data_IF_194145685804
#
_entry.id   IF_194145685804
#
_cell.length_a   1.000
_cell.length_b   1.000
_cell.length_c   1.000
_cell.angle_alpha   90.00
_cell.angle_beta   90.00
_cell.angle_gamma   90.00
#
_symmetry.space_group_name_H-M   'P 1'
#
loop_
_entity.id
_entity.type
_entity.pdbx_description
1 polymer ?
#
# COMPACT_ATOMS: atom_id res chain seq x y z
N UNK A 1 1.60 -6.21 -0.66
CA UNK A 1 0.91 -6.28 0.38
C UNK A 1 0.24 -6.90 0.73
N UNK A 2 -0.38 -7.23 2.25
CA UNK A 2 -1.29 -8.14 2.36
C UNK A 2 -2.62 -7.16 3.64
N UNK A 3 -3.68 -7.13 3.04
CA UNK A 3 -4.33 -5.82 4.23
C UNK A 3 -4.64 -6.94 5.37
N UNK A 4 -4.63 -6.65 6.76
CA UNK A 4 -4.54 -7.50 7.70
C UNK A 4 -5.53 -6.82 8.62
N UNK A 5 -6.79 -7.55 9.33
CA UNK A 5 -7.71 -6.89 10.21
C UNK A 5 -6.52 -6.61 11.77
N UNK A 6 -6.29 -5.59 12.46
CA UNK A 6 -5.86 -5.16 13.52
C UNK A 6 -5.95 -6.01 14.78
N UNK A 7 -7.06 -6.79 15.23
CA UNK A 7 -7.75 -7.16 16.53
C UNK A 7 -7.49 -8.88 15.69
N UNK A 8 -8.42 -9.56 14.74
CA UNK A 8 -8.25 -11.02 14.45
C UNK A 8 -7.23 -11.72 13.47
N UNK A 9 -6.51 -10.20 13.02
CA UNK A 9 -5.02 -10.93 12.17
C UNK A 9 -5.40 -11.61 11.01
N UNK A 10 -6.64 -11.54 10.58
CA UNK A 10 -6.98 -12.55 9.46
C UNK A 10 -6.98 -11.30 7.84
N UNK A 11 -7.12 -12.19 6.97
CA UNK A 11 -6.82 -10.91 5.59
C UNK A 11 -8.16 -10.66 5.30
N UNK A 12 -8.41 -9.46 5.13
CA UNK A 12 -9.22 -8.46 4.62
C UNK A 12 -9.89 -7.68 3.05
N UNK A 13 -10.55 -8.26 2.57
CA UNK A 13 -10.73 -7.38 1.35
C UNK A 13 -11.26 -5.85 1.59
N UNK A 14 -10.06 -5.32 1.77
CA UNK A 14 -9.94 -4.04 2.15
C UNK A 14 -9.40 -2.82 0.59
N UNK A 15 -9.06 -3.69 -0.30
CA UNK A 15 -8.11 -3.08 -1.69
C UNK A 15 -9.19 -2.04 -2.00
N UNK A 16 -10.31 -2.12 -2.61
CA UNK A 16 -10.91 -1.28 -3.31
C UNK A 16 -11.44 0.15 -2.33
N UNK A 17 -11.25 0.34 -0.74
CA UNK A 17 -11.46 1.08 -0.26
C UNK A 17 -10.06 1.77 0.30
N UNK A 18 -8.89 0.97 0.37
CA UNK A 18 -7.77 2.03 -0.18
C UNK A 18 -7.35 2.35 -1.44
N UNK A 19 -8.01 2.03 -2.28
CA UNK A 19 -7.52 2.52 -3.72
C UNK A 19 -8.68 4.00 -4.10
N UNK A 20 -9.81 3.69 -3.53
CA UNK A 20 -10.71 5.20 -3.54
C UNK A 20 -9.85 6.24 -2.54
N UNK A 21 -9.09 6.08 -2.00
CA UNK A 21 -8.44 7.16 -1.12
C UNK A 21 -7.14 7.32 -1.45
N UNK A 22 -6.64 6.69 -2.15
CA UNK A 22 -4.84 7.09 -2.35
C UNK A 22 -4.73 7.60 -3.73
N UNK A 23 -3.84 8.74 -3.52
CA UNK A 23 -3.92 9.68 -4.65
C UNK A 23 -3.32 9.55 -5.83
N UNK A 24 -2.28 8.53 -5.87
CA UNK A 24 -1.70 7.78 -6.71
C UNK A 24 -2.25 6.46 -7.13
N UNK A 25 -2.42 6.01 -8.12
CA UNK A 25 -2.75 5.09 -8.68
C UNK A 25 -2.15 3.93 -9.82
N UNK A 26 -0.90 4.91 -10.25
CA UNK A 26 -0.05 4.28 -10.35
C UNK A 26 1.08 3.18 -9.75
N UNK A 27 1.14 4.10 -8.56
CA UNK A 27 1.99 3.75 -7.55
C UNK A 27 1.54 2.80 -6.36
N UNK A 28 0.60 2.37 -6.04
CA UNK A 28 -0.98 1.70 -5.27
C UNK A 28 -1.93 1.11 -6.37
N UNK A 29 -1.70 -0.18 -6.72
CA UNK A 29 -2.50 -0.77 -7.23
C UNK A 29 -3.10 -2.15 -6.65
N UNK A 30 -3.93 -2.52 -7.21
CA UNK A 30 -5.09 -3.36 -6.83
C UNK A 30 -4.36 -4.99 -7.33
N UNK A 31 -4.65 -5.57 -6.55
CA UNK A 31 -3.84 -7.33 -7.08
C UNK A 31 -4.94 -8.46 -7.36
N UNK A 32 -4.49 -9.23 -8.03
CA UNK A 32 -6.02 -10.45 -8.03
C UNK A 32 -6.64 -10.72 -6.73
N UNK A 33 -6.03 -10.54 -5.99
CA UNK A 33 -6.33 -10.80 -4.58
C UNK A 33 -6.95 -9.41 -3.94
N UNK A 34 -8.20 -9.76 -3.07
CA UNK A 34 -8.66 -8.40 -2.94
C UNK A 34 -8.62 -8.22 -1.34
N UNK A 35 -7.28 -8.87 -0.58
CA UNK A 35 -6.85 -8.26 -0.07
C UNK A 35 -5.62 -7.99 0.49
N UNK A 36 -4.92 -7.83 -1.16
CA UNK A 36 -3.65 -7.65 -1.64
C UNK A 36 -3.87 -6.42 -2.81
N UNK A 37 -2.54 -5.56 -2.14
CA UNK A 37 -2.19 -4.25 -2.99
C UNK A 37 -0.88 -4.40 -3.02
N UNK A 38 -0.65 -4.02 -4.46
CA UNK A 38 1.05 -3.80 -4.93
C UNK A 38 1.84 -2.17 -4.42
N UNK A 39 2.41 -2.26 -4.51
CA UNK A 39 3.35 -0.91 -3.86
C UNK A 39 4.63 -0.99 -4.44
N UNK A 40 4.48 -0.04 -5.88
CA UNK A 40 5.44 0.43 -6.58
C UNK A 40 6.64 1.26 -6.47
N UNK A 41 7.78 1.43 -6.86
CA UNK A 41 8.57 2.97 -7.06
C UNK A 41 8.48 2.99 -8.43
N UNK A 42 9.18 4.11 -8.83
CA UNK A 42 9.78 4.36 -10.25
C UNK A 42 10.46 3.89 -10.65
N UNK A 43 11.28 4.27 -11.84
CA UNK A 43 12.66 3.77 -11.82
C UNK A 43 13.73 4.44 -11.26
N UNK A 44 14.35 3.98 -10.16
CA UNK A 44 15.32 4.29 -9.44
C UNK A 44 16.72 3.98 -10.00
N UNK A 45 17.60 5.31 -9.85
CA UNK A 45 18.82 5.13 -10.76
C UNK A 45 19.60 3.84 -9.52
N UNK A 46 19.39 3.89 -8.12
CA UNK A 46 20.36 2.92 -7.41
C UNK A 46 19.63 2.50 -6.26
N UNK A 47 19.96 1.66 -5.67
CA UNK A 47 19.39 0.66 -4.55
C UNK A 47 19.05 2.22 -2.83
N UNK A 48 19.43 2.80 -2.91
CA UNK A 48 19.46 3.59 -1.59
C UNK A 48 18.33 4.13 -2.41
N UNK A 49 18.02 4.93 -3.75
CA UNK A 49 16.96 5.40 -3.95
C UNK A 49 15.22 4.99 -3.82
N UNK A 50 15.56 3.81 -4.06
CA UNK A 50 14.28 2.61 -3.79
C UNK A 50 14.39 2.62 -2.46
N UNK A 51 14.98 2.69 -1.66
CA UNK A 51 14.69 2.27 -0.19
C UNK A 51 14.15 3.39 0.26
N UNK A 52 14.73 4.40 -0.17
CA UNK A 52 14.03 6.07 0.40
C UNK A 52 12.55 6.28 -0.16
N UNK A 53 12.01 5.56 -1.42
CA UNK A 53 11.12 6.00 -2.05
C UNK A 53 9.98 5.08 -1.35
N UNK A 54 10.31 3.66 -0.96
CA UNK A 54 9.41 2.83 -1.02
C UNK A 54 9.06 3.12 0.60
N UNK A 55 10.14 3.15 1.50
CA UNK A 55 9.69 3.69 2.85
C UNK A 55 9.08 5.20 2.65
N UNK A 56 9.54 5.86 2.25
CA UNK A 56 7.86 7.11 1.98
C UNK A 56 6.70 6.78 1.89
N UNK A 57 6.35 6.17 0.35
CA UNK A 57 5.37 5.35 0.28
C UNK A 57 4.85 4.61 0.89
N UNK A 58 5.40 3.88 1.77
CA UNK A 58 5.07 2.99 2.74
C UNK A 58 3.57 3.28 4.19
N UNK A 59 5.17 4.58 4.43
CA UNK A 59 4.86 5.69 5.54
C UNK A 59 3.26 6.37 5.08
N UNK A 60 3.27 6.94 4.07
CA UNK A 60 2.18 7.94 3.49
C UNK A 60 0.91 6.51 3.75
N UNK A 61 0.95 5.70 3.53
CA UNK A 61 0.15 4.23 2.82
C UNK A 61 -0.43 3.82 4.56
N UNK A 62 0.60 3.53 5.07
CA UNK A 62 -0.09 3.21 6.38
C UNK A 62 -0.81 4.23 7.66
N UNK A 63 -0.20 5.63 7.08
CA UNK A 63 -0.83 6.64 7.80
C UNK A 63 -2.74 6.70 7.53
N UNK A 64 -2.61 6.58 5.75
CA UNK A 64 -3.89 6.62 5.52
C UNK A 64 -4.76 5.04 5.89
N UNK A 65 -4.05 4.21 5.80
CA UNK A 65 -4.57 2.95 6.87
C UNK A 65 -5.23 2.95 8.00
N UNK A 66 -4.29 3.86 9.11
CA UNK A 66 -4.36 4.01 9.99
C UNK A 66 -5.83 5.44 10.42
N UNK A 67 -5.86 6.01 9.36
CA UNK A 67 -7.31 6.58 9.48
C UNK A 67 -8.52 6.07 8.75
N UNK A 68 -8.01 5.04 7.90
CA UNK A 68 -9.58 4.31 7.26
C UNK A 68 -10.16 3.01 9.12
N UNK A 69 -9.29 2.99 9.91
CA UNK A 69 -9.34 1.60 10.42
C UNK A 69 -9.44 0.65 9.87
#
# INVERSE_FOLDING_TARGET
MQIIDPETKNLVSGASRILEHVTDINRVKPELIASTIELNTDVCANIEMVRCELSDRLRSLLALCDELG
#
